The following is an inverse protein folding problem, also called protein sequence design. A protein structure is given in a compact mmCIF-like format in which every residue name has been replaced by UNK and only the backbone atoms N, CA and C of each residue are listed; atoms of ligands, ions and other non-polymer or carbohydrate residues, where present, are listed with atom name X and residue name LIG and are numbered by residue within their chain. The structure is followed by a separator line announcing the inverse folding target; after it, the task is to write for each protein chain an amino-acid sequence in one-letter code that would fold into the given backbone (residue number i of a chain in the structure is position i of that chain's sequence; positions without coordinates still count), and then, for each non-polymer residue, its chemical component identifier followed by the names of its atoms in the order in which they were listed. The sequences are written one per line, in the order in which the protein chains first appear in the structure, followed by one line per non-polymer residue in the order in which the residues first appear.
data_IF_129016045830
#
_entry.id   IF_129016045830
#
_cell.length_a   1.000
_cell.length_b   1.000
_cell.length_c   1.000
_cell.angle_alpha   90.00
_cell.angle_beta   90.00
_cell.angle_gamma   90.00
#
_symmetry.space_group_name_H-M   'P 1'
#
loop_
_entity.id
_entity.type
_entity.pdbx_description
1 polymer ?
#
# COMPACT_ATOMS: atom_id res chain seq x y z
N UNK A 1 87.87 -0.81 1.87
CA UNK A 1 88.03 -1.22 2.82
C UNK A 1 86.41 -0.54 3.13
N UNK A 2 85.55 -1.81 2.73
CA UNK A 2 84.41 -2.45 3.39
C UNK A 2 84.66 -1.89 4.80
N UNK A 3 83.10 -1.54 5.21
CA UNK A 3 82.41 -1.93 6.75
C UNK A 3 81.11 -2.11 6.22
N UNK A 4 81.16 -3.50 6.66
CA UNK A 4 79.61 -3.79 6.67
C UNK A 4 78.86 -3.82 8.12
N UNK A 5 77.71 -3.58 8.18
CA UNK A 5 77.07 -4.07 9.30
C UNK A 5 75.58 -3.73 9.25
N UNK A 6 74.30 -4.21 8.76
CA UNK A 6 73.86 -5.35 9.68
C UNK A 6 72.42 -4.33 10.30
N UNK A 7 71.36 -5.02 9.55
CA UNK A 7 70.19 -4.70 9.56
C UNK A 7 69.73 -5.95 10.19
N UNK A 8 68.99 -5.15 11.63
CA UNK A 8 68.12 -6.79 12.28
C UNK A 8 66.85 -6.83 12.10
N UNK A 9 66.18 -7.48 11.36
CA UNK A 9 64.90 -7.47 11.14
C UNK A 9 63.77 -7.81 12.23
N UNK A 10 63.15 -6.82 12.68
CA UNK A 10 61.89 -7.31 13.83
C UNK A 10 60.66 -7.57 12.93
N UNK A 11 60.56 -8.72 13.58
CA UNK A 11 59.46 -9.33 13.13
C UNK A 11 58.77 -9.22 14.11
N UNK A 12 57.23 -8.53 12.83
CA UNK A 12 56.30 -8.02 13.66
C UNK A 12 55.02 -9.08 13.70
N UNK A 13 54.40 -9.50 14.75
CA UNK A 13 52.89 -10.36 15.20
C UNK A 13 51.72 -9.98 14.12
N UNK A 14 51.14 -10.91 14.03
CA UNK A 14 49.88 -11.01 13.30
C UNK A 14 48.65 -10.40 14.25
N UNK A 15 48.47 -8.83 14.21
CA UNK A 15 47.19 -8.68 14.96
C UNK A 15 45.88 -9.52 14.57
N UNK A 16 45.43 -10.02 15.92
CA UNK A 16 44.24 -10.64 16.01
C UNK A 16 42.90 -9.99 15.31
N UNK A 17 42.23 -10.54 14.64
CA UNK A 17 40.86 -10.21 14.02
C UNK A 17 39.89 -9.66 15.17
N UNK A 18 39.42 -8.25 14.42
CA UNK A 18 38.46 -7.30 15.52
C UNK A 18 37.33 -7.67 15.27
N UNK A 19 36.51 -8.06 16.30
CA UNK A 19 35.24 -8.52 16.84
C UNK A 19 34.53 -7.67 15.90
N UNK A 20 33.12 -8.68 15.32
CA UNK A 20 32.03 -7.72 14.85
C UNK A 20 31.55 -6.98 15.61
N UNK A 21 30.96 -5.74 14.52
CA UNK A 21 30.37 -4.62 14.78
C UNK A 21 28.68 -5.18 15.84
N UNK A 22 28.23 -4.66 16.79
CA UNK A 22 27.41 -4.64 17.52
C UNK A 22 26.08 -4.85 16.56
N UNK A 23 25.04 -5.36 16.90
CA UNK A 23 24.03 -5.28 15.54
C UNK A 23 23.06 -4.24 15.76
N UNK A 24 23.03 -3.28 14.58
CA UNK A 24 22.50 -2.18 14.56
C UNK A 24 21.32 -2.04 15.23
N UNK A 25 20.75 -1.18 16.52
CA UNK A 25 19.82 -0.69 17.18
C UNK A 25 19.02 0.03 16.06
N UNK A 26 17.43 -0.58 15.67
CA UNK A 26 16.90 -0.07 15.09
C UNK A 26 16.41 1.35 15.46
N UNK A 27 16.75 1.82 14.57
CA UNK A 27 16.17 3.52 14.74
C UNK A 27 14.32 3.75 14.38
N UNK A 28 13.79 4.46 15.23
CA UNK A 28 12.43 4.97 14.67
C UNK A 28 12.61 6.06 13.62
N UNK A 29 11.41 5.96 12.32
CA UNK A 29 11.34 6.47 11.74
C UNK A 29 10.69 7.34 11.83
N UNK A 30 10.58 8.04 13.22
CA UNK A 30 9.86 9.21 13.57
C UNK A 30 10.53 9.69 14.67
N UNK A 31 11.68 10.77 14.15
CA UNK A 31 12.87 10.67 15.09
C UNK A 31 12.45 11.64 16.53
N UNK A 32 11.30 12.56 16.11
CA UNK A 32 10.57 13.59 17.11
C UNK A 32 8.76 13.37 17.08
N UNK A 33 8.81 13.83 18.06
CA UNK A 33 7.10 13.99 18.36
C UNK A 33 6.38 15.29 17.53
N UNK A 34 5.43 14.65 17.05
CA UNK A 34 4.66 16.01 15.65
C UNK A 34 3.86 16.62 16.91
N UNK A 35 3.30 16.47 18.50
CA UNK A 35 2.55 17.18 19.37
C UNK A 35 3.33 18.58 20.16
N UNK A 36 4.95 17.83 20.36
CA UNK A 36 5.99 18.69 21.11
C UNK A 36 6.84 19.09 20.67
N UNK A 37 7.61 18.68 19.84
CA UNK A 37 8.80 18.36 18.95
C UNK A 37 10.14 18.12 19.97
N UNK A 38 9.99 17.06 20.94
CA UNK A 38 11.13 16.83 21.52
C UNK A 38 11.32 14.88 20.87
N UNK A 39 12.30 14.65 20.92
CA UNK A 39 12.95 13.18 20.37
C UNK A 39 11.58 12.12 21.01
N UNK A 40 11.89 11.33 20.12
CA UNK A 40 11.46 9.98 20.71
C UNK A 40 12.43 8.76 20.81
N UNK A 41 12.18 7.60 21.15
CA UNK A 41 12.64 6.35 21.85
C UNK A 41 11.66 5.40 21.31
N UNK A 42 12.17 4.38 20.37
CA UNK A 42 12.13 3.08 20.62
C UNK A 42 11.66 2.52 21.95
N UNK A 43 10.52 2.15 22.43
CA UNK A 43 10.15 1.57 23.31
C UNK A 43 9.12 0.48 22.91
N UNK A 44 8.56 -0.60 23.66
CA UNK A 44 7.46 -0.96 23.92
C UNK A 44 6.81 -0.54 25.13
N UNK A 45 5.49 0.09 24.72
CA UNK A 45 4.95 0.95 25.72
C UNK A 45 4.03 -0.63 26.48
N UNK A 46 3.69 0.18 27.65
CA UNK A 46 2.54 -0.57 28.92
C UNK A 46 1.44 -1.69 27.74
N UNK A 47 1.54 -2.62 27.75
CA UNK A 47 0.16 -3.55 27.41
C UNK A 47 0.45 -3.79 25.77
N UNK A 48 1.41 -3.43 24.93
CA UNK A 48 2.20 -3.56 23.59
C UNK A 48 3.24 -4.75 23.30
N UNK A 49 3.09 -5.31 22.55
CA UNK A 49 3.96 -6.50 22.38
C UNK A 49 4.88 -5.95 20.92
N UNK A 50 4.40 -4.68 20.28
CA UNK A 50 5.57 -4.09 19.59
C UNK A 50 6.35 -2.98 20.20
N UNK A 51 7.84 -2.88 18.79
CA UNK A 51 8.27 -1.44 19.56
C UNK A 51 7.69 -0.20 18.84
N UNK A 52 7.22 0.83 19.58
CA UNK A 52 6.80 2.10 18.83
C UNK A 52 8.04 3.42 19.18
N UNK A 53 7.45 4.12 18.38
CA UNK A 53 8.49 5.49 18.49
C UNK A 53 7.43 6.23 19.88
N UNK A 54 8.13 6.53 21.07
CA UNK A 54 7.37 6.80 22.15
C UNK A 54 8.31 7.81 22.54
N UNK A 55 7.29 9.82 22.47
CA UNK A 55 7.71 10.59 22.89
C UNK A 55 8.81 10.82 24.19
N UNK A 56 9.79 10.95 24.27
CA UNK A 56 10.77 11.22 25.68
C UNK A 56 10.06 12.07 26.42
N UNK A 57 9.43 13.44 26.32
CA UNK A 57 8.89 14.32 27.21
C UNK A 57 7.44 13.99 27.47
N UNK A 58 6.35 14.18 26.19
CA UNK A 58 4.67 13.83 27.03
C UNK A 58 4.77 12.54 26.90
N UNK A 59 5.37 11.37 26.61
CA UNK A 59 5.50 9.97 26.08
C UNK A 59 3.87 9.18 25.76
N UNK A 60 3.98 10.25 24.98
CA UNK A 60 2.52 9.76 23.23
C UNK A 60 3.52 8.51 22.86
N UNK A 61 2.75 7.93 22.53
CA UNK A 61 2.82 6.84 21.67
C UNK A 61 2.54 7.27 20.32
N UNK A 62 3.54 7.12 19.24
CA UNK A 62 3.47 7.16 17.77
C UNK A 62 3.11 5.99 16.67
N UNK A 63 2.45 5.82 15.48
CA UNK A 63 1.99 4.99 15.24
C UNK A 63 2.89 4.98 13.62
N UNK A 64 3.44 3.88 13.20
CA UNK A 64 3.49 4.11 12.00
C UNK A 64 2.26 3.25 10.96
N UNK A 65 1.52 4.12 10.03
CA UNK A 65 -0.03 3.37 9.57
C UNK A 65 0.81 3.26 7.93
N UNK A 66 0.25 1.96 7.47
CA UNK A 66 1.00 2.25 6.01
C UNK A 66 0.11 2.98 4.81
N UNK A 67 0.74 3.23 3.84
CA UNK A 67 0.00 3.73 2.95
C UNK A 67 -1.08 3.55 2.52
N UNK A 68 -2.56 3.66 2.06
CA UNK A 68 -3.40 3.46 1.33
C UNK A 68 -2.83 4.00 -0.16
N UNK A 69 -3.09 3.48 -1.10
CA UNK A 69 -2.43 4.06 -2.38
C UNK A 69 -3.95 3.50 -3.29
N UNK A 70 -4.92 4.29 -3.78
CA UNK A 70 -6.16 3.80 -4.82
C UNK A 70 -6.24 4.18 -6.15
N UNK A 71 -6.86 3.56 -6.90
CA UNK A 71 -6.28 3.73 -8.45
C UNK A 71 -7.53 2.86 -9.57
N UNK A 72 -7.56 3.43 -10.68
CA UNK A 72 -8.42 2.51 -11.81
C UNK A 72 -7.83 1.80 -12.54
N UNK A 73 -8.88 0.64 -12.60
CA UNK A 73 -8.47 -0.13 -13.66
C UNK A 73 -9.68 0.20 -14.83
N UNK A 74 -9.08 1.26 -15.99
CA UNK A 74 -10.13 2.16 -16.90
C UNK A 74 -10.20 1.34 -18.14
N UNK A 75 -11.83 0.96 -18.19
CA UNK A 75 -12.30 0.02 -19.51
C UNK A 75 -12.68 0.64 -20.79
N UNK A 76 -11.92 0.47 -21.68
CA UNK A 76 -12.85 1.25 -22.75
C UNK A 76 -12.70 0.43 -24.31
N UNK A 77 -13.89 0.01 -24.69
CA UNK A 77 -14.12 -0.89 -26.03
C UNK A 77 -13.15 -2.06 -25.81
N UNK A 78 -12.61 -2.55 -25.31
CA UNK A 78 -12.17 -3.71 -24.63
C UNK A 78 -10.59 -3.53 -24.58
N UNK A 79 -9.82 -2.50 -24.25
CA UNK A 79 -8.66 -1.83 -23.93
C UNK A 79 -9.01 -1.19 -22.39
N UNK A 80 -7.61 -1.33 -22.08
CA UNK A 80 -7.55 -0.72 -20.83
C UNK A 80 -6.43 0.44 -20.88
N UNK A 81 -6.44 1.45 -19.99
CA UNK A 81 -6.34 2.89 -20.13
C UNK A 81 -5.28 3.07 -18.91
N UNK A 82 -3.75 2.70 -19.95
CA UNK A 82 -2.11 2.82 -18.90
C UNK A 82 -1.52 4.54 -18.55
N UNK A 83 -1.24 4.63 -17.80
CA UNK A 83 -0.15 6.14 -17.87
C UNK A 83 1.45 5.77 -17.69
N UNK A 84 2.49 6.68 -19.28
CA UNK A 84 3.30 6.20 -18.62
C UNK A 84 4.16 7.55 -17.91
N UNK A 85 4.71 7.29 -16.81
CA UNK A 85 4.90 8.03 -15.37
C UNK A 85 6.31 8.96 -16.17
N UNK A 86 5.77 10.52 -15.25
CA UNK A 86 6.78 11.44 -15.56
C UNK A 86 7.93 11.51 -14.07
N UNK A 87 7.41 11.52 -13.50
CA UNK A 87 7.82 11.29 -11.77
C UNK A 87 8.79 9.61 -11.29
N UNK A 88 9.63 10.27 -10.26
CA UNK A 88 9.19 8.67 -10.31
C UNK A 88 9.05 8.45 -8.61
N UNK A 89 9.29 7.30 -7.91
CA UNK A 89 9.95 6.43 -8.59
C UNK A 89 9.51 5.79 -10.32
N UNK A 90 10.08 5.06 -10.73
CA UNK A 90 9.65 4.26 -12.34
C UNK A 90 9.49 5.19 -12.84
N UNK A 91 10.29 6.62 -13.47
CA UNK A 91 10.15 7.38 -14.43
C UNK A 91 9.86 6.72 -15.84
N UNK A 92 9.05 6.55 -16.55
CA UNK A 92 9.04 6.50 -18.33
C UNK A 92 8.64 5.10 -18.12
N UNK A 93 8.24 4.25 -17.01
CA UNK A 93 7.07 3.03 -16.97
C UNK A 93 5.88 2.81 -17.15
N UNK A 94 4.87 2.17 -17.60
CA UNK A 94 3.29 2.37 -17.56
C UNK A 94 3.08 1.87 -16.25
N UNK A 95 1.69 2.56 -15.93
CA UNK A 95 0.81 2.04 -14.50
C UNK A 95 -0.61 2.43 -14.84
N UNK A 96 -1.03 1.54 -14.33
CA UNK A 96 -2.96 2.15 -14.08
C UNK A 96 -2.65 3.67 -13.08
N UNK A 97 -3.89 4.43 -13.69
CA UNK A 97 -3.74 5.31 -12.64
C UNK A 97 -3.96 5.68 -11.63
N UNK A 98 -3.27 5.73 -10.72
CA UNK A 98 -3.24 5.42 -8.89
C UNK A 98 -2.31 6.46 -7.96
N UNK A 99 -3.15 6.57 -7.04
CA UNK A 99 -2.03 7.66 -6.18
C UNK A 99 -2.96 7.43 -4.86
N UNK A 100 -2.02 8.28 -3.62
CA UNK A 100 -2.62 8.26 -2.21
C UNK A 100 -3.74 8.59 -1.93
N UNK A 101 -4.27 7.90 -1.40
CA UNK A 101 -5.38 8.31 -0.64
C UNK A 101 -5.67 9.35 0.39
N UNK A 102 -6.35 10.67 -0.12
CA UNK A 102 -6.48 11.63 0.89
C UNK A 102 -7.09 11.63 2.19
N UNK A 103 -7.19 12.44 3.32
CA UNK A 103 -7.96 13.08 4.32
C UNK A 103 -8.77 13.42 3.87
N UNK A 104 -10.32 13.05 3.97
CA UNK A 104 -11.44 13.74 3.80
C UNK A 104 -12.57 13.38 2.36
N UNK A 105 -11.92 11.67 1.72
CA UNK A 105 -12.31 11.35 0.74
C UNK A 105 -12.41 9.77 0.68
N UNK A 106 -13.35 9.06 0.16
CA UNK A 106 -13.52 7.81 0.19
C UNK A 106 -12.65 7.48 -0.96
N UNK A 107 -12.58 5.62 -0.25
CA UNK A 107 -11.27 5.43 -1.77
C UNK A 107 -11.96 5.28 -3.01
N UNK A 108 -13.28 5.14 -3.51
CA UNK A 108 -13.97 5.46 -4.71
C UNK A 108 -13.31 6.87 -5.29
N UNK A 109 -13.56 7.71 -4.57
CA UNK A 109 -13.38 9.28 -5.01
C UNK A 109 -11.89 9.45 -4.95
N UNK A 110 -11.07 9.24 -4.57
CA UNK A 110 -9.56 9.42 -4.27
C UNK A 110 -9.19 8.12 -5.95
N UNK A 111 -9.73 6.97 -6.26
CA UNK A 111 -9.72 6.46 -7.54
C UNK A 111 -9.97 7.14 -8.19
N UNK A 112 -10.85 7.88 -8.31
CA UNK A 112 -11.26 8.79 -9.49
C UNK A 112 -10.96 10.17 -10.04
N UNK A 113 -10.46 10.40 -8.60
CA UNK A 113 -9.76 11.88 -8.77
C UNK A 113 -8.00 11.43 -9.36
N UNK A 114 -7.62 10.55 -8.85
CA UNK A 114 -6.19 10.05 -9.49
C UNK A 114 -6.35 10.03 -11.17
N UNK A 115 -7.23 9.52 -11.30
CA UNK A 115 -7.77 9.20 -12.79
C UNK A 115 -7.74 10.70 -13.95
N UNK A 116 -8.59 11.54 -12.94
CA UNK A 116 -8.72 12.80 -13.65
C UNK A 116 -7.27 13.27 -13.50
N UNK A 117 -6.54 13.72 -12.56
CA UNK A 117 -5.21 14.55 -12.47
C UNK A 117 -4.56 13.60 -13.51
N UNK A 118 -4.24 12.05 -13.45
CA UNK A 118 -2.99 11.59 -14.31
C UNK A 118 -3.32 11.34 -15.63
N UNK A 119 -4.52 10.96 -16.09
CA UNK A 119 -5.12 10.94 -17.61
C UNK A 119 -6.09 11.85 -18.30
N UNK A 120 -6.21 12.93 -17.37
CA UNK A 120 -7.78 13.76 -18.16
C UNK A 120 -9.09 12.79 -18.42
N UNK A 121 -8.92 11.92 -17.70
CA UNK A 121 -10.13 11.19 -17.96
C UNK A 121 -11.56 10.78 -16.86
N UNK A 122 -12.34 11.24 -17.52
CA UNK A 122 -13.62 11.11 -16.66
C UNK A 122 -14.15 9.75 -16.09
N UNK A 123 -14.41 9.01 -15.44
CA UNK A 123 -15.08 7.74 -14.87
C UNK A 123 -16.32 7.55 -14.09
N UNK A 124 -16.61 6.77 -14.31
CA UNK A 124 -17.46 6.07 -13.20
C UNK A 124 -16.78 4.82 -13.23
N UNK A 125 -16.73 4.78 -11.45
CA UNK A 125 -16.57 3.36 -10.58
C UNK A 125 -18.05 2.38 -11.10
N UNK A 126 -16.92 1.52 -11.56
CA UNK A 126 -18.10 -0.34 -11.73
C UNK A 126 -17.75 -0.85 -10.55
N UNK A 127 -17.15 -1.22 -9.85
CA UNK A 127 -17.09 -2.10 -8.83
C UNK A 127 -15.39 -2.30 -8.45
N UNK A 128 -15.43 -2.40 -6.77
CA UNK A 128 -13.67 -3.10 -6.15
C UNK A 128 -13.09 -4.23 -7.18
N UNK A 129 -12.12 -4.27 -7.56
CA UNK A 129 -11.25 -5.27 -8.28
C UNK A 129 -9.94 -5.41 -7.52
N UNK A 130 -9.89 -5.45 -7.28
CA UNK A 130 -8.17 -5.69 -6.43
C UNK A 130 -8.20 -5.28 -5.03
N UNK A 131 -7.80 -5.81 -3.99
CA UNK A 131 -6.92 -5.27 -3.02
C UNK A 131 -5.43 -5.73 -2.68
N UNK A 132 -4.41 -5.27 -2.62
CA UNK A 132 -2.88 -6.01 -2.56
C UNK A 132 -2.01 -5.19 -1.77
N UNK A 133 -1.91 -5.80 -0.76
CA UNK A 133 -1.40 -5.20 0.56
C UNK A 133 0.25 -6.02 0.21
N UNK A 134 1.52 -4.64 0.43
CA UNK A 134 2.90 -5.04 0.45
C UNK A 134 3.24 -4.43 1.29
N UNK A 135 3.61 -5.13 2.51
CA UNK A 135 4.31 -5.47 3.88
C UNK A 135 5.30 -4.93 4.03
N UNK A 136 6.62 -4.97 2.89
CA UNK A 136 7.85 -4.83 3.13
C UNK A 136 7.78 -3.21 3.11
N UNK A 137 7.04 -2.20 2.18
CA UNK A 137 7.20 -1.34 2.13
C UNK A 137 6.08 -0.58 2.42
N UNK A 138 5.17 -1.20 3.37
CA UNK A 138 4.09 -0.42 4.36
C UNK A 138 3.04 0.41 3.20
N UNK A 139 2.22 -0.60 2.39
CA UNK A 139 1.58 -0.14 1.36
C UNK A 139 -0.03 -0.98 1.07
N UNK A 140 -0.72 -0.85 1.27
CA UNK A 140 -2.47 -0.80 0.56
C UNK A 140 -2.43 -0.56 -0.43
N UNK A 141 -3.11 -1.18 -1.76
CA UNK A 141 -3.39 -0.84 -2.76
C UNK A 141 -5.18 -1.32 -3.29
N UNK A 142 -5.61 -0.12 -3.37
CA UNK A 142 -7.60 -0.61 -3.69
C UNK A 142 -7.50 0.13 -4.87
N UNK A 143 -7.54 -1.25 -5.86
CA UNK A 143 -7.98 -0.81 -7.49
C UNK A 143 -9.39 -1.27 -7.95
N UNK A 144 -10.20 -0.36 -8.38
CA UNK A 144 -11.78 -0.06 -8.81
C UNK A 144 -11.79 -0.39 -10.33
N UNK A 145 -12.48 -1.47 -10.73
CA UNK A 145 -12.77 -1.35 -12.35
C UNK A 145 -13.63 0.16 -12.57
N UNK A 146 -13.50 0.42 -13.19
CA UNK A 146 -14.20 1.85 -13.99
C UNK A 146 -14.29 1.85 -15.75
N UNK A 147 -15.39 3.00 -16.09
CA UNK A 147 -16.01 3.05 -17.31
C UNK A 147 -15.51 4.61 -17.65
N UNK A 148 -14.95 4.50 -18.44
CA UNK A 148 -14.98 6.46 -19.16
C UNK A 148 -16.08 6.59 -19.44
N UNK A 149 -16.84 7.83 -18.47
CA UNK A 149 -18.02 8.55 -19.45
C UNK A 149 -18.38 8.54 -20.68
N UNK A 150 -16.92 9.26 -21.29
CA UNK A 150 -16.44 9.53 -22.64
C UNK A 150 -15.61 9.35 -23.14
N UNK A 151 -15.13 8.66 -24.45
CA UNK A 151 -14.05 8.33 -24.91
C UNK A 151 -13.15 9.63 -25.06
N UNK A 152 -13.00 10.12 -23.97
CA UNK A 152 -11.61 11.32 -23.94
C UNK A 152 -10.70 11.27 -22.84
N UNK A 153 -9.63 11.33 -23.18
CA UNK A 153 -8.43 11.04 -21.66
C UNK A 153 -7.09 11.95 -22.59
N UNK A 154 -6.14 12.76 -21.93
CA UNK A 154 -5.13 13.24 -21.75
C UNK A 154 -4.15 12.93 -20.94
N UNK A 155 -2.96 13.11 -21.35
CA UNK A 155 -1.79 12.53 -19.99
C UNK A 155 -2.04 14.10 -19.35
N UNK A 156 -2.02 13.60 -17.76
CA UNK A 156 -1.98 15.32 -17.03
C UNK A 156 -0.14 15.29 -16.59
N UNK A 157 -0.21 16.27 -15.49
CA UNK A 157 1.10 16.95 -15.29
C UNK A 157 2.34 16.01 -14.97
N UNK A 158 1.35 14.68 -14.43
CA UNK A 158 2.33 13.64 -13.97
C UNK A 158 2.58 12.60 -14.71
N UNK A 159 2.24 12.63 -16.20
CA UNK A 159 2.02 11.52 -17.35
C UNK A 159 3.07 11.81 -18.57
N UNK A 160 3.92 11.39 -19.09
CA UNK A 160 4.10 11.75 -20.52
C UNK A 160 3.67 11.23 -21.20
N UNK A 161 2.38 10.59 -21.75
CA UNK A 161 1.58 9.99 -22.02
C UNK A 161 0.20 8.95 -21.45
N UNK A 162 -0.35 8.97 -22.12
CA UNK A 162 -1.69 7.99 -22.15
C UNK A 162 -2.01 6.83 -22.96
N UNK A 163 -2.49 6.05 -23.27
CA UNK A 163 -2.86 4.50 -24.31
C UNK A 163 -3.18 3.88 -23.98
N UNK A 164 -4.57 3.50 -24.75
CA UNK A 164 -5.64 2.59 -24.41
C UNK A 164 -4.59 1.43 -25.15
N UNK A 165 -4.57 0.23 -24.21
CA UNK A 165 -4.29 -1.39 -24.64
C UNK A 165 -4.49 -2.11 -24.74
N UNK A 166 -5.12 -3.06 -26.11
CA UNK A 166 -5.34 -4.24 -26.30
C UNK A 166 -5.05 -4.56 -25.11
N UNK A 167 -5.45 -6.36 -24.81
CA UNK A 167 -5.14 -7.08 -23.17
C UNK A 167 -3.96 -7.67 -23.11
N UNK A 168 -3.75 -8.07 -24.99
CA UNK A 168 -3.02 -8.53 -25.21
C UNK A 168 -1.33 -7.91 -25.73
N UNK A 169 -1.99 -7.18 -26.14
CA UNK A 169 -0.60 -5.31 -26.31
C UNK A 169 0.06 -4.79 -24.73
N UNK A 170 -0.51 -5.55 -23.88
CA UNK A 170 -0.18 -4.69 -23.13
C UNK A 170 1.40 -4.84 -22.61
N UNK A 171 2.34 -3.51 -22.44
CA UNK A 171 4.04 -3.75 -22.43
C UNK A 171 4.43 -4.65 -20.85
N UNK A 172 3.98 -5.79 -20.46
CA UNK A 172 4.76 -6.48 -19.14
C UNK A 172 5.90 -5.93 -18.94
N UNK A 173 6.73 -5.58 -19.78
CA UNK A 173 8.45 -5.79 -19.61
C UNK A 173 8.40 -4.01 -19.03
N UNK A 174 7.61 -3.12 -19.37
CA UNK A 174 7.67 -2.12 -19.28
C UNK A 174 6.75 -1.52 -17.89
N UNK A 175 6.01 -2.75 -17.07
CA UNK A 175 5.34 -1.93 -16.52
C UNK A 175 6.10 -1.47 -15.34
N UNK A 176 5.51 -0.42 -13.91
CA UNK A 176 6.24 0.33 -13.10
C UNK A 176 6.24 -0.65 -11.99
N UNK A 177 5.38 -0.79 -11.30
CA UNK A 177 4.92 -1.87 -9.76
C UNK A 177 4.38 -3.58 -10.13
N UNK A 178 4.99 -3.76 -9.43
CA UNK A 178 4.38 -5.27 -9.21
C UNK A 178 2.95 -5.40 -8.83
N UNK A 179 2.26 -4.55 -8.01
CA UNK A 179 0.68 -4.08 -7.97
C UNK A 179 0.01 -4.16 -8.98
N UNK A 180 0.67 -3.33 -10.25
CA UNK A 180 -0.12 -3.10 -11.43
C UNK A 180 -0.09 -4.40 -12.25
N UNK A 181 1.22 -5.00 -12.05
CA UNK A 181 1.37 -6.60 -13.07
C UNK A 181 0.50 -7.18 -12.00
N UNK A 182 0.26 -7.38 -11.05
CA UNK A 182 -0.57 -8.81 -10.42
C UNK A 182 -1.86 -8.10 -11.01
N UNK A 183 -2.33 -7.00 -10.86
CA UNK A 183 -3.81 -6.52 -11.00
C UNK A 183 -4.26 -6.97 -12.27
N UNK A 184 -3.83 -6.61 -13.41
CA UNK A 184 -3.75 -6.57 -14.98
C UNK A 184 -3.56 -8.36 -15.46
N UNK A 185 -2.36 -9.06 -15.04
CA UNK A 185 -2.62 -10.57 -15.00
C UNK A 185 -4.09 -10.87 -14.33
N UNK A 186 -4.52 -11.11 -13.10
CA UNK A 186 -5.70 -11.12 -12.93
C UNK A 186 -6.75 -10.34 -13.85
N UNK A 187 -6.56 -9.66 -13.95
CA UNK A 187 -7.74 -8.88 -14.71
C UNK A 187 -8.11 -9.87 -16.11
N UNK A 188 -6.53 -9.73 -16.91
CA UNK A 188 -7.13 -10.93 -18.42
C UNK A 188 -7.18 -12.48 -17.74
N UNK A 189 -7.02 -12.97 -16.96
CA UNK A 189 -7.47 -14.20 -16.38
C UNK A 189 -8.65 -14.54 -16.51
N UNK A 190 -9.35 -13.32 -15.75
CA UNK A 190 -11.12 -13.35 -15.26
C UNK A 190 -11.93 -13.03 -16.72
N UNK A 191 -11.21 -11.78 -17.19
CA UNK A 191 -11.84 -11.63 -18.86
C UNK A 191 -11.91 -12.69 -19.59
N UNK A 192 -11.01 -13.80 -19.35
CA UNK A 192 -10.77 -15.00 -20.68
C UNK A 192 -11.39 -16.30 -19.92
N UNK A 193 -11.43 -15.64 -18.87
CA UNK A 193 -12.77 -16.79 -18.38
C UNK A 193 -14.18 -16.35 -18.17
N UNK A 194 -14.71 -15.12 -18.44
CA UNK A 194 -15.81 -14.70 -18.65
C UNK A 194 -16.49 -14.38 -17.13
N UNK A 195 -15.44 -14.24 -16.21
CA UNK A 195 -16.14 -14.24 -14.79
C UNK A 195 -15.39 -13.44 -14.24
N UNK A 196 -15.62 -12.42 -14.27
CA UNK A 196 -14.56 -10.84 -13.09
C UNK A 196 -15.13 -10.96 -11.48
N UNK A 197 -14.18 -11.47 -10.76
CA UNK A 197 -14.07 -11.07 -9.34
C UNK A 197 -13.18 -9.99 -8.46
N UNK A 198 -13.20 -10.15 -7.59
CA UNK A 198 -12.89 -9.12 -6.25
C UNK A 198 -11.45 -9.90 -6.18
N UNK A 199 -10.53 -9.72 -5.92
CA UNK A 199 -9.24 -10.09 -5.74
C UNK A 199 -8.49 -9.80 -4.11
N UNK A 200 -8.40 -10.43 -3.34
CA UNK A 200 -7.13 -10.06 -2.54
C UNK A 200 -6.18 -10.46 -2.58
N UNK A 201 -5.18 -10.28 -2.11
CA UNK A 201 -3.64 -10.86 -1.86
C UNK A 201 -2.64 -10.13 -1.17
N UNK A 202 -1.43 -10.68 -0.84
CA UNK A 202 0.03 -10.14 -0.02
C UNK A 202 0.75 -10.32 -0.88
N UNK A 203 1.78 -9.01 -1.46
CA UNK A 203 2.58 -9.34 -2.59
C UNK A 203 3.78 -9.15 -1.66
N UNK A 204 4.67 -10.24 -1.51
CA UNK A 204 5.59 -10.49 -0.56
C UNK A 204 7.18 -10.30 -1.34
N UNK A 205 7.68 -9.03 -1.54
CA UNK A 205 8.44 -8.24 -1.78
C UNK A 205 9.59 -8.79 -1.14
N UNK A 206 10.98 -8.95 -2.27
CA UNK A 206 12.63 -9.75 -1.45
C UNK A 206 12.90 -8.24 -1.18
N UNK A 207 14.02 -8.55 -0.34
CA UNK A 207 14.48 -7.23 0.34
C UNK A 207 15.62 -6.77 -0.65
N UNK A 208 15.87 -5.42 -1.01
CA UNK A 208 16.46 -5.03 -2.11
C UNK A 208 15.68 -5.00 -3.34
N UNK A 209 14.53 -5.63 -3.80
CA UNK A 209 13.61 -5.62 -4.82
C UNK A 209 13.45 -3.87 -5.64
N UNK A 210 13.75 -3.94 -6.59
CA UNK A 210 13.20 -2.77 -7.32
C UNK A 210 11.55 -2.50 -7.03
N UNK A 211 10.81 -1.25 -7.56
CA UNK A 211 9.40 -1.42 -7.50
C UNK A 211 8.72 -1.99 -8.67
N UNK A 212 9.70 -2.06 -9.98
CA UNK A 212 9.40 -2.62 -11.29
C UNK A 212 9.94 -3.98 -11.02
N UNK A 213 10.38 -4.94 -10.40
CA UNK A 213 11.14 -6.03 -10.66
C UNK A 213 10.13 -7.28 -10.76
N UNK A 214 9.74 -7.81 -11.93
CA UNK A 214 8.61 -8.56 -12.24
C UNK A 214 9.34 -10.21 -11.39
N UNK A 215 11.11 -10.61 -10.99
CA UNK A 215 11.39 -11.59 -10.43
C UNK A 215 11.20 -11.99 -8.72
N UNK A 216 10.83 -10.62 -7.99
CA UNK A 216 11.49 -10.27 -6.90
C UNK A 216 10.51 -10.16 -5.87
N UNK A 217 9.14 -11.11 -6.39
CA UNK A 217 8.25 -11.31 -5.28
C UNK A 217 7.41 -12.37 -5.31
N UNK A 218 6.80 -13.01 -4.39
CA UNK A 218 5.68 -14.06 -4.29
C UNK A 218 4.44 -13.76 -4.12
N UNK A 219 3.24 -14.50 -4.07
CA UNK A 219 1.71 -14.24 -3.83
C UNK A 219 1.26 -14.84 -2.61
N UNK A 220 0.72 -14.20 -2.10
CA UNK A 220 0.49 -15.03 -0.46
C UNK A 220 -1.13 -14.72 -0.48
N UNK A 221 -2.30 -15.49 0.58
CA UNK A 221 -3.37 -15.17 0.85
C UNK A 221 -4.22 -14.86 -0.44
N UNK A 222 -4.08 -15.69 -1.36
CA UNK A 222 -5.09 -15.10 -2.71
C UNK A 222 -6.45 -15.68 -2.31
N UNK A 223 -7.11 -14.45 -2.19
CA UNK A 223 -8.78 -15.06 -2.38
C UNK A 223 -9.31 -14.28 -3.52
N UNK A 224 -10.44 -15.21 -4.27
CA UNK A 224 -11.05 -14.38 -5.12
C UNK A 224 -12.44 -14.70 -4.94
N UNK A 225 -12.98 -13.68 -5.13
CA UNK A 225 -14.83 -13.88 -4.62
C UNK A 225 -15.20 -13.11 -5.80
N UNK A 226 -16.28 -14.21 -6.10
CA UNK A 226 -17.13 -13.67 -7.47
C UNK A 226 -17.70 -12.46 -7.21
N UNK A 227 -18.25 -11.75 -8.12
CA UNK A 227 -18.78 -10.34 -8.60
C UNK A 227 -20.36 -11.30 -8.50
N UNK A 228 -21.17 -11.31 -7.58
CA UNK A 228 -22.87 -11.24 -7.67
C UNK A 228 -23.07 -10.29 -8.22
N UNK A 229 -24.21 -10.15 -9.15
CA UNK A 229 -24.60 -8.78 -9.76
C UNK A 229 -24.96 -8.12 -8.58
N UNK A 230 -24.10 -6.84 -8.27
CA UNK A 230 -24.10 -5.95 -7.49
C UNK A 230 -25.90 -5.65 -7.81
N UNK A 231 -26.35 -5.54 -6.60
CA UNK A 231 -27.91 -4.66 -6.41
C UNK A 231 -27.75 -3.77 -6.17
N UNK A 232 -27.33 -2.44 -6.41
CA UNK A 232 -27.09 -1.39 -5.42
C UNK A 232 -28.36 -0.95 -4.55
N UNK A 233 -28.32 -1.78 -3.22
CA UNK A 233 -29.43 -2.07 -2.11
C UNK A 233 -29.43 -0.65 -1.38
N UNK A 234 -30.88 0.55 -1.91
CA UNK A 234 -30.87 1.39 -1.25
C UNK A 234 -31.40 0.89 0.15
N UNK A 235 -29.89 1.28 1.21
CA UNK A 235 -29.85 1.11 2.43
C UNK A 235 -31.14 2.46 2.62
N UNK A 236 -32.42 2.42 2.92
CA UNK A 236 -32.84 3.61 3.19
C UNK A 236 -33.03 3.69 4.90
N UNK A 237 -32.04 4.47 5.57
CA UNK A 237 -31.42 4.83 6.91
C UNK A 237 -31.43 3.20 7.79
N UNK A 238 -30.17 3.43 8.42
CA UNK A 238 -29.96 2.87 9.45
C UNK A 238 -30.12 3.50 10.53
N UNK A 239 -31.68 3.23 10.92
CA UNK A 239 -31.92 4.26 12.05
C UNK A 239 -31.25 3.49 13.35
N UNK A 240 -30.75 4.53 13.67
CA UNK A 240 -30.00 4.62 15.11
C UNK A 240 -30.46 4.73 15.76
N UNK A 241 -31.09 3.73 16.93
CA UNK A 241 -31.91 3.75 17.60
C UNK A 241 -31.01 4.61 19.13
N UNK A 242 -31.02 5.78 19.37
CA UNK A 242 -30.61 5.81 20.42
C UNK A 242 -31.65 5.79 21.16
N UNK A 243 -31.59 4.36 22.44
CA UNK A 243 -32.71 4.34 23.42
C UNK A 243 -32.77 5.17 24.21
N UNK A 244 -33.23 6.45 24.28
CA UNK A 244 -34.08 6.80 25.69
C UNK A 244 -34.82 6.09 26.80
N UNK A 245 -34.66 5.31 27.20
CA UNK A 245 -35.34 5.20 28.72
C UNK A 245 -36.03 3.77 28.28
N UNK A 246 -35.56 2.85 29.58
CA UNK A 246 -36.06 1.91 30.11
C UNK A 246 -35.48 0.85 31.00
N UNK A 247 -35.29 1.26 32.19
CA UNK A 247 -35.34 0.43 33.17
C UNK A 247 -36.18 -0.32 33.93
N UNK A 248 -36.16 -2.26 33.63
CA UNK A 248 -36.91 -2.48 33.13
C UNK A 248 -37.12 -3.85 32.98
N UNK A 249 -36.43 -4.66 33.83
CA UNK A 249 -36.33 -6.71 34.14
C UNK A 249 -37.22 -6.77 32.50
N UNK A 250 -36.54 -7.90 31.45
CA UNK A 250 -36.63 -9.17 31.41
C UNK A 250 -35.47 -9.69 30.56
N UNK A 251 -35.03 -11.09 30.86
CA UNK A 251 -34.26 -12.00 30.35
C UNK A 251 -34.77 -12.26 29.32
N UNK A 252 -33.72 -12.67 28.13
CA UNK A 252 -33.04 -13.49 27.20
C UNK A 252 -32.14 -14.05 26.70
N UNK A 253 -31.44 -14.91 26.74
CA UNK A 253 -30.11 -15.59 26.09
C UNK A 253 -29.71 -14.60 24.69
N UNK A 254 -28.38 -14.39 24.93
CA UNK A 254 -27.61 -13.93 23.68
C UNK A 254 -26.39 -13.18 24.44
N UNK A 255 -25.31 -14.25 24.17
CA UNK A 255 -24.07 -13.96 24.94
C UNK A 255 -23.28 -12.98 23.84
N UNK A 256 -23.49 -11.02 24.43
CA UNK A 256 -22.60 -10.31 23.52
C UNK A 256 -21.42 -10.02 24.56
N UNK A 257 -20.33 -10.80 23.95
CA UNK A 257 -19.03 -10.09 24.83
C UNK A 257 -18.44 -9.11 24.50
N UNK A 258 -19.08 -7.93 25.53
CA UNK A 258 -18.66 -6.62 26.07
C UNK A 258 -17.32 -6.87 26.26
N UNK A 259 -15.94 -6.22 25.49
CA UNK A 259 -14.97 -5.75 26.24
C UNK A 259 -13.85 -5.57 24.92
N UNK A 260 -14.67 -4.54 24.02
CA UNK A 260 -13.02 -3.57 23.49
C UNK A 260 -14.35 -1.92 23.05
N UNK A 261 -14.99 -1.49 23.65
CA UNK A 261 -15.34 0.01 23.65
C UNK A 261 -14.07 1.37 24.46
N UNK A 262 -13.34 1.48 23.73
CA UNK A 262 -12.36 2.36 24.46
C UNK A 262 -11.68 2.83 23.92
N UNK A 263 -11.53 2.76 22.34
CA UNK A 263 -10.58 3.42 21.27
C UNK A 263 -10.93 4.01 20.12
N UNK A 264 -12.65 4.53 20.13
CA UNK A 264 -13.52 4.99 18.43
C UNK A 264 -13.74 6.27 18.96
N UNK A 265 -13.35 6.46 20.06
CA UNK A 265 -13.95 8.02 20.63
C UNK A 265 -13.25 9.60 20.55
N UNK A 266 -12.09 9.45 19.76
CA UNK A 266 -11.21 10.33 19.72
C UNK A 266 -10.42 10.35 18.44
N UNK A 267 -11.00 10.78 17.41
CA UNK A 267 -10.77 11.35 16.04
C UNK A 267 -11.87 12.45 16.02
#
# INVERSE_FOLDING_TARGET
MSASNHSSAGASSPSAPSAPPPPAVPKSRIPFCPACGSPTKLAVPDGDEKMRAVCSSCGRVHYENPKMVVGCLVEHDNKVLLCRRKIEPAYGLWTLPAGYLEVGESAAEGASRETLEEACADVEIVSPFAQLDIPLIGQSYIIFRARMKTPSFSPGSESLECELFALDDIPFDSLAFSSIIVTLRMYIEDVKAGNIKFHYCTINKRIGAGPSDLRSFDIDNHLAVRETSAQQSHWSSIELVMGEGAFGHRMASGHICGRLFKLLLEL
#
